data_IF_030655979820
#
_entry.id   IF_030655979820
#
_cell.length_a   1.000
_cell.length_b   1.000
_cell.length_c   1.000
_cell.angle_alpha   90.00
_cell.angle_beta   90.00
_cell.angle_gamma   90.00
#
_symmetry.space_group_name_H-M   'P 1'
#
loop_
_entity.id
_entity.type
_entity.pdbx_description
1 polymer ?
#
# COMPACT_ATOMS: atom_id res chain seq x y z
N UNK A 1 -8.70 17.06 4.00
CA UNK A 1 -8.42 17.26 2.59
C UNK A 1 -6.89 16.77 2.53
N UNK A 2 -5.97 15.75 2.90
CA UNK A 2 -4.75 15.33 2.91
C UNK A 2 -4.79 14.05 2.30
N UNK A 3 -5.00 14.39 0.85
CA UNK A 3 -4.65 13.02 0.15
C UNK A 3 -3.44 13.00 -0.78
N UNK A 4 -2.75 14.35 0.06
CA UNK A 4 -1.10 14.07 -0.06
C UNK A 4 -0.52 12.88 0.08
N UNK A 5 -0.51 11.88 1.22
CA UNK A 5 -0.03 11.17 1.90
C UNK A 5 -0.48 9.56 1.30
N UNK A 6 -1.70 9.22 0.51
CA UNK A 6 -1.69 8.12 0.13
C UNK A 6 -1.75 7.94 -1.41
N UNK A 7 -0.68 7.80 -2.50
CA UNK A 7 -0.90 8.13 -3.79
C UNK A 7 -1.62 6.75 -4.60
N UNK A 8 -2.27 6.41 -3.76
CA UNK A 8 -3.70 5.09 -4.59
C UNK A 8 -4.88 5.97 -3.33
N UNK A 9 -5.73 5.98 -4.20
CA UNK A 9 -7.57 5.45 -3.67
C UNK A 9 -7.42 4.49 -3.17
N UNK A 10 -8.79 4.54 -1.86
CA UNK A 10 -8.89 3.43 -1.32
C UNK A 10 -9.79 2.80 -2.69
N UNK A 11 -10.15 2.97 -3.29
CA UNK A 11 -10.49 1.66 -4.71
C UNK A 11 -9.29 1.53 -5.67
N UNK A 12 -8.67 2.03 -6.01
CA UNK A 12 -7.43 1.39 -6.71
C UNK A 12 -6.40 0.21 -5.52
N UNK A 13 -6.46 0.97 -4.25
CA UNK A 13 -6.17 -0.12 -3.07
C UNK A 13 -7.05 -1.26 -3.32
N UNK A 14 -8.45 -1.40 -3.19
CA UNK A 14 -8.94 -2.70 -2.95
C UNK A 14 -8.90 -3.54 -4.05
N UNK A 15 -8.62 -2.99 -5.75
CA UNK A 15 -8.40 -3.92 -6.57
C UNK A 15 -6.66 -4.28 -6.35
N UNK A 16 -6.03 -3.67 -5.77
CA UNK A 16 -4.72 -4.43 -5.50
C UNK A 16 -4.42 -5.55 -4.27
N UNK A 17 -5.27 -5.85 -3.24
CA UNK A 17 -5.49 -6.42 -2.25
C UNK A 17 -5.20 -7.63 -2.48
N UNK A 18 -5.93 -7.92 -3.32
CA UNK A 18 -5.58 -9.25 -3.48
C UNK A 18 -4.83 -10.00 -4.08
N UNK A 19 -4.02 -9.14 -4.74
CA UNK A 19 -2.78 -9.42 -5.04
C UNK A 19 -1.26 -9.45 -4.47
N UNK A 20 -1.74 -8.78 -2.87
CA UNK A 20 -0.92 -8.80 -1.73
C UNK A 20 -0.31 -9.85 -1.12
N UNK A 21 1.29 -10.12 -1.69
CA UNK A 21 1.56 -11.42 -0.85
C UNK A 21 0.86 -11.71 0.67
N UNK A 22 0.11 -12.72 0.85
CA UNK A 22 -0.27 -13.53 2.02
C UNK A 22 0.05 -13.61 3.27
N UNK A 23 1.26 -14.59 2.39
CA UNK A 23 1.80 -15.80 3.08
C UNK A 23 3.70 -14.76 3.61
N UNK A 24 3.40 -13.89 4.71
CA UNK A 24 4.27 -12.67 4.80
C UNK A 24 5.32 -13.45 5.97
N UNK A 25 6.40 -14.37 5.83
CA UNK A 25 7.65 -14.38 6.63
C UNK A 25 8.39 -13.24 7.36
N UNK A 26 8.19 -13.57 8.58
CA UNK A 26 8.70 -12.31 9.66
C UNK A 26 7.71 -11.47 10.14
N UNK A 27 8.04 -10.01 10.53
CA UNK A 27 7.43 -9.34 10.97
C UNK A 27 5.84 -9.03 10.37
N UNK A 28 4.66 -8.79 10.41
CA UNK A 28 3.37 -8.27 10.26
C UNK A 28 3.29 -6.88 9.66
N UNK A 29 2.93 -6.63 8.17
CA UNK A 29 3.11 -5.50 7.87
C UNK A 29 1.59 -5.19 8.40
N UNK A 30 1.71 -3.87 9.25
CA UNK A 30 1.04 -3.41 9.96
C UNK A 30 -0.30 -2.19 9.02
N UNK A 31 0.19 -1.98 8.18
CA UNK A 31 -0.37 -0.91 6.67
C UNK A 31 0.47 -1.06 5.99
N UNK A 32 -0.34 -2.06 4.76
CA UNK A 32 0.12 -2.24 3.12
C UNK A 32 -0.11 -1.04 2.23
N UNK A 33 -1.59 0.04 2.92
CA UNK A 33 -1.27 0.80 2.02
C UNK A 33 -0.70 1.94 2.41
N UNK A 34 0.21 2.35 3.51
CA UNK A 34 1.26 3.15 3.55
C UNK A 34 2.64 2.34 3.01
N UNK A 35 2.78 1.54 3.01
CA UNK A 35 4.14 0.64 2.19
C UNK A 35 3.96 0.78 0.84
N UNK A 36 3.08 0.55 0.38
CA UNK A 36 2.53 0.63 -1.31
C UNK A 36 2.90 2.15 -1.45
N UNK A 37 1.92 3.05 -1.16
CA UNK A 37 2.68 4.57 -0.88
C UNK A 37 3.68 4.75 -0.87
N UNK A 38 4.46 4.74 -0.07
CA UNK A 38 5.98 4.61 0.36
C UNK A 38 7.11 4.28 -0.90
N UNK A 39 6.50 3.45 -1.37
CA UNK A 39 7.15 2.29 -2.98
C UNK A 39 7.17 3.52 -3.88
N UNK A 40 5.71 3.98 -4.26
CA UNK A 40 5.39 4.64 -5.31
C UNK A 40 6.45 5.99 -5.18
N UNK A 41 6.71 6.49 -4.12
CA UNK A 41 6.96 7.39 -3.36
C UNK A 41 8.26 7.85 -4.31
N UNK A 42 9.04 6.79 -4.08
CA UNK A 42 10.46 6.49 -4.17
C UNK A 42 10.69 6.17 -5.68
N UNK A 43 9.89 5.69 -5.89
CA UNK A 43 10.23 5.07 -7.42
C UNK A 43 9.83 6.51 -8.51
N UNK A 44 9.24 7.56 -8.31
CA UNK A 44 9.32 8.71 -8.89
C UNK A 44 10.95 9.19 -8.91
#
# INVERSE_FOLDING_TARGET
>A
MDDHLFWLTDEQFVRLAPHLPTDTRGKARVDDRRVISGIIHVLK
#
